data_IF_253590458082
#
_entry.id   IF_253590458082
#
_cell.length_a   1.000
_cell.length_b   1.000
_cell.length_c   1.000
_cell.angle_alpha   90.00
_cell.angle_beta   90.00
_cell.angle_gamma   90.00
#
_symmetry.space_group_name_H-M   'P 1'
#
loop_
_entity.id
_entity.type
_entity.pdbx_description
1 polymer ?
#
# COMPACT_ATOMS: atom_id res chain seq x y z
N UNK A 1 -34.20 -7.03 55.22
CA UNK A 1 -33.96 -6.37 54.92
C UNK A 1 -32.09 -6.55 54.79
N UNK A 2 -31.68 -6.85 53.09
CA UNK A 2 -30.16 -7.28 53.43
C UNK A 2 -30.26 -6.66 51.74
N UNK A 3 -29.99 -5.22 51.83
CA UNK A 3 -29.53 -4.55 50.75
C UNK A 3 -28.27 -3.90 50.85
N UNK A 4 -27.31 -4.02 49.96
CA UNK A 4 -26.14 -3.37 49.98
C UNK A 4 -25.11 -3.46 50.36
N UNK A 5 -24.55 -4.34 49.51
CA UNK A 5 -22.64 -4.65 49.34
C UNK A 5 -22.95 -5.06 48.59
N UNK A 6 -23.35 -4.88 46.94
CA UNK A 6 -22.81 -4.79 45.74
C UNK A 6 -21.90 -3.99 45.43
N UNK A 7 -20.79 -4.06 45.94
CA UNK A 7 -19.77 -3.45 45.89
C UNK A 7 -18.76 -3.74 44.79
N UNK A 8 -18.81 -2.33 43.39
CA UNK A 8 -18.04 -2.87 42.58
C UNK A 8 -16.73 -3.34 42.27
N UNK A 9 -16.56 -4.38 42.61
CA UNK A 9 -15.47 -5.27 41.80
C UNK A 9 -15.02 -5.24 40.42
N UNK A 10 -15.55 -3.51 39.30
CA UNK A 10 -14.81 -3.63 38.41
C UNK A 10 -13.43 -3.33 38.43
N UNK A 11 -12.87 -5.05 38.16
CA UNK A 11 -11.34 -5.76 38.52
C UNK A 11 -10.41 -4.91 38.18
N UNK A 12 -9.26 -4.50 38.80
CA UNK A 12 -8.30 -4.24 38.34
C UNK A 12 -7.80 -4.33 37.07
N UNK A 13 -8.25 -5.70 36.47
CA UNK A 13 -7.93 -6.41 35.26
C UNK A 13 -8.37 -5.75 34.18
N UNK A 14 -9.66 -5.09 34.19
CA UNK A 14 -10.66 -4.20 33.48
C UNK A 14 -10.00 -3.11 33.09
N UNK A 15 -9.08 -2.02 34.20
CA UNK A 15 -8.71 -1.21 33.30
C UNK A 15 -7.51 -1.41 33.39
N UNK A 16 -6.53 -2.48 33.13
CA UNK A 16 -5.27 -2.43 32.53
C UNK A 16 -5.40 -3.04 31.13
N UNK A 17 -6.54 -3.76 31.35
CA UNK A 17 -7.42 -3.89 29.72
C UNK A 17 -7.55 -2.63 28.99
N UNK A 18 -8.12 -1.54 29.65
CA UNK A 18 -8.17 -0.33 28.87
C UNK A 18 -7.09 0.36 28.57
N UNK A 19 -6.09 0.40 29.55
CA UNK A 19 -5.16 1.29 29.31
C UNK A 19 -3.91 0.28 27.99
N UNK A 20 -3.82 -0.79 28.20
CA UNK A 20 -3.30 -1.69 26.83
C UNK A 20 -3.91 -1.62 25.49
N UNK A 21 -5.39 -1.58 25.63
CA UNK A 21 -6.36 -0.91 24.74
C UNK A 21 -5.89 0.46 24.11
N UNK A 22 -5.83 1.34 24.88
CA UNK A 22 -5.49 2.64 24.44
C UNK A 22 -4.61 2.92 23.96
N UNK A 23 -2.95 2.68 24.56
CA UNK A 23 -2.40 2.41 24.36
C UNK A 23 -1.68 1.75 22.88
N UNK A 24 -2.31 0.73 22.33
CA UNK A 24 -2.42 0.22 21.06
C UNK A 24 -2.58 1.43 20.51
N UNK A 25 -4.49 1.79 20.26
CA UNK A 25 -4.51 2.79 19.51
C UNK A 25 -4.49 3.66 19.04
N UNK A 26 -3.38 4.75 19.97
CA UNK A 26 -2.84 5.54 20.11
C UNK A 26 -1.01 5.65 19.42
N UNK A 27 -0.93 4.41 19.45
CA UNK A 27 0.47 3.94 18.46
C UNK A 27 0.27 3.67 17.01
N UNK A 28 -0.83 3.18 16.81
CA UNK A 28 -1.81 2.83 15.67
C UNK A 28 -1.60 4.12 14.59
N UNK A 29 -2.37 5.31 15.77
CA UNK A 29 -2.62 6.83 15.11
C UNK A 29 -1.58 7.63 14.90
N UNK A 30 -0.44 7.52 15.72
CA UNK A 30 0.64 8.02 15.28
C UNK A 30 0.90 7.67 14.03
N UNK A 31 0.89 6.52 14.35
CA UNK A 31 2.22 5.93 12.89
C UNK A 31 1.21 6.41 11.56
N UNK A 32 0.07 6.02 11.77
CA UNK A 32 -0.98 6.70 10.63
C UNK A 32 -0.41 7.84 9.97
N UNK A 33 -0.49 8.96 11.05
CA UNK A 33 -0.16 10.62 10.66
C UNK A 33 1.35 10.51 10.44
N UNK A 34 2.14 9.69 10.72
CA UNK A 34 3.74 9.50 10.36
C UNK A 34 4.01 9.63 8.95
N UNK A 35 2.90 8.18 8.79
CA UNK A 35 3.21 7.70 6.94
C UNK A 35 2.34 8.55 6.35
N UNK A 36 1.48 9.45 7.00
CA UNK A 36 0.59 10.41 6.17
C UNK A 36 1.91 11.54 6.15
N UNK A 37 2.23 12.02 6.74
CA UNK A 37 3.17 13.24 6.98
C UNK A 37 3.91 13.14 6.04
N UNK A 38 4.99 11.90 5.81
CA UNK A 38 6.26 11.41 5.25
C UNK A 38 6.04 11.05 3.83
N UNK A 39 4.45 10.82 3.46
CA UNK A 39 3.84 10.89 2.15
C UNK A 39 3.43 12.45 1.69
N UNK A 40 2.89 13.16 2.52
CA UNK A 40 3.04 14.30 1.74
C UNK A 40 4.03 15.61 1.62
N UNK A 41 5.21 14.83 2.47
CA UNK A 41 6.83 16.09 2.79
C UNK A 41 7.51 15.61 1.65
N UNK A 42 7.70 14.34 0.51
CA UNK A 42 8.71 14.14 -0.52
C UNK A 42 8.06 11.95 -0.90
N UNK A 43 7.18 12.24 -1.53
CA UNK A 43 7.02 11.01 -2.32
C UNK A 43 7.19 10.64 -4.20
N UNK A 44 7.39 9.41 -4.24
CA UNK A 44 7.48 9.16 -5.54
C UNK A 44 7.06 7.30 -5.61
N UNK A 45 6.37 7.45 -6.97
CA UNK A 45 5.60 6.07 -7.58
C UNK A 45 6.19 5.17 -8.05
N UNK A 46 6.18 3.99 -7.59
CA UNK A 46 6.87 2.68 -8.24
C UNK A 46 6.00 1.76 -8.85
N UNK A 47 6.71 0.95 -9.50
CA UNK A 47 5.60 -0.18 -10.12
C UNK A 47 6.04 -1.32 -8.68
N UNK A 48 5.18 -2.01 -8.25
CA UNK A 48 5.38 -3.11 -7.57
C UNK A 48 4.01 -4.56 -8.28
N UNK A 49 5.41 -5.83 -8.48
CA UNK A 49 4.71 -7.00 -8.34
C UNK A 49 4.51 -7.74 -7.69
N UNK A 50 3.15 -8.57 -8.29
CA UNK A 50 2.65 -9.47 -7.56
C UNK A 50 3.47 -10.49 -6.75
N UNK A 51 3.32 -10.69 -5.59
CA UNK A 51 4.42 -12.10 -4.96
C UNK A 51 3.35 -13.11 -4.57
N UNK A 52 2.28 -12.47 -3.62
CA UNK A 52 1.47 -13.98 -3.00
C UNK A 52 0.33 -13.21 -2.58
N UNK A 53 -0.75 -14.40 -2.43
CA UNK A 53 -2.09 -13.87 -1.19
C UNK A 53 -1.39 -13.65 -0.51
N UNK A 54 -1.43 -13.25 0.97
CA UNK A 54 -1.18 -12.61 2.18
C UNK A 54 -2.21 -13.74 2.99
N UNK A 55 -1.70 -14.86 4.03
CA UNK A 55 -2.59 -15.05 4.67
C UNK A 55 -3.62 -14.10 5.83
N UNK A 56 -3.13 -12.47 5.78
CA UNK A 56 -4.18 -12.14 6.66
C UNK A 56 -5.28 -11.55 5.81
N UNK A 57 -6.06 -11.67 6.35
CA UNK A 57 -7.74 -11.06 6.14
C UNK A 57 -8.08 -10.01 6.79
N UNK A 58 -7.77 -8.95 5.86
CA UNK A 58 -8.35 -7.45 6.08
C UNK A 58 -9.71 -7.55 5.87
N UNK A 59 -10.63 -6.71 7.34
CA UNK A 59 -12.45 -6.60 6.95
C UNK A 59 -13.22 -7.66 6.16
N UNK A 60 -12.39 -9.04 6.48
CA UNK A 60 -13.04 -9.93 5.38
C UNK A 60 -12.46 -10.71 4.38
N UNK A 61 -11.31 -9.54 3.73
CA UNK A 61 -10.86 -9.75 2.34
C UNK A 61 -9.75 -10.19 2.10
N UNK A 62 -9.17 -11.13 1.35
CA UNK A 62 -7.77 -11.54 0.67
C UNK A 62 -7.33 -10.90 1.14
N UNK A 63 -6.12 -10.63 1.53
CA UNK A 63 -5.08 -9.46 1.60
C UNK A 63 -3.91 -10.19 0.36
N UNK A 64 -3.44 -9.24 -0.68
CA UNK A 64 -2.00 -9.77 -1.53
C UNK A 64 -1.13 -8.94 -1.26
N UNK A 65 -0.19 -9.92 -1.54
CA UNK A 65 1.10 -9.04 -1.03
C UNK A 65 1.95 -8.72 -2.53
N UNK A 66 2.36 -7.45 -3.00
CA UNK A 66 3.37 -7.08 -3.92
C UNK A 66 4.41 -6.37 -2.88
N UNK A 67 5.72 -6.81 -3.98
CA UNK A 67 7.36 -6.36 -3.66
C UNK A 67 7.26 -5.71 -4.84
N UNK A 68 8.12 -4.36 -3.92
CA UNK A 68 8.51 -3.16 -5.39
C UNK A 68 10.48 -3.23 -4.61
N UNK A 69 11.18 -2.20 -5.18
CA UNK A 69 12.63 -1.69 -4.90
C UNK A 69 12.63 -0.72 -4.49
N UNK A 70 13.92 -0.03 -3.88
CA UNK A 70 14.19 1.35 -3.71
C UNK A 70 15.43 1.40 -3.72
N UNK A 71 16.33 1.58 -4.43
CA UNK A 71 17.64 1.30 -4.61
C UNK A 71 18.60 0.73 -4.02
N UNK A 72 17.69 -0.80 -4.90
CA UNK A 72 18.13 -2.00 -4.66
C UNK A 72 17.67 -2.54 -3.36
N UNK A 73 16.76 -1.76 -2.45
CA UNK A 73 16.38 -2.76 -1.60
C UNK A 73 14.46 -2.85 -1.38
N UNK A 74 14.50 -4.27 -1.30
CA UNK A 74 12.93 -4.57 -0.98
C UNK A 74 11.94 -4.07 -0.28
N UNK A 75 11.01 -3.73 -0.63
CA UNK A 75 9.73 -3.21 0.38
C UNK A 75 8.44 -3.99 -0.22
N UNK A 76 7.29 -4.28 1.21
CA UNK A 76 6.39 -4.95 0.67
C UNK A 76 5.20 -4.05 0.79
N UNK A 77 4.12 -3.59 0.03
CA UNK A 77 3.02 -3.24 0.36
C UNK A 77 2.13 -4.82 0.00
N UNK A 78 0.97 -3.88 0.86
CA UNK A 78 -0.35 -5.17 0.86
C UNK A 78 -1.36 -4.36 0.21
N UNK A 79 -2.71 -5.13 -0.45
CA UNK A 79 -3.80 -4.51 -0.80
C UNK A 79 -4.78 -5.24 -1.15
N UNK A 80 -6.20 -4.85 -0.22
CA UNK A 80 -7.10 -5.67 -0.42
C UNK A 80 -8.49 -5.81 -1.25
N UNK A 81 -7.72 -6.47 -2.60
CA UNK A 81 -8.86 -6.13 -4.14
C UNK A 81 -8.75 -5.12 -4.41
N UNK A 82 -8.48 -4.58 -5.84
CA UNK A 82 -8.71 -3.22 -5.80
C UNK A 82 -10.09 -3.42 -6.63
N UNK A 83 -10.96 -3.10 -6.41
CA UNK A 83 -12.48 -2.64 -6.82
C UNK A 83 -12.01 -2.32 -8.61
N UNK A 84 -11.84 -3.30 -9.74
CA UNK A 84 -11.55 -2.85 -11.21
C UNK A 84 -12.59 -4.00 -11.86
N UNK A 85 -13.26 -3.38 -12.55
CA UNK A 85 -13.66 -4.45 -13.93
C UNK A 85 -13.25 -5.03 -14.24
N UNK A 86 -13.30 -6.28 -14.13
CA UNK A 86 -13.18 -7.87 -14.63
C UNK A 86 -11.99 -8.66 -14.58
N UNK A 87 -10.80 -7.71 -14.22
CA UNK A 87 -9.33 -8.39 -14.04
C UNK A 87 -9.14 -8.57 -12.26
N UNK A 88 -9.47 -10.34 -11.95
CA UNK A 88 -9.18 -10.38 -10.59
C UNK A 88 -8.30 -10.22 -10.33
N UNK A 89 -6.90 -10.81 -11.11
CA UNK A 89 -5.68 -10.88 -10.93
C UNK A 89 -4.22 -9.78 -11.23
N UNK A 90 -4.60 -8.31 -11.18
CA UNK A 90 -3.13 -8.03 -11.45
C UNK A 90 -2.01 -8.13 -10.92
N UNK A 91 -0.99 -8.39 -11.79
CA UNK A 91 -0.12 -9.14 -11.63
C UNK A 91 1.75 -7.85 -11.12
N UNK A 92 0.81 -6.38 -11.65
CA UNK A 92 1.26 -5.19 -11.04
C UNK A 92 0.75 -4.20 -10.79
N UNK A 93 1.01 -3.75 -9.98
CA UNK A 93 0.34 -2.11 -9.40
C UNK A 93 1.32 -1.37 -9.32
N UNK A 94 0.51 0.58 -9.42
CA UNK A 94 1.49 1.36 -9.27
C UNK A 94 1.41 1.29 -7.21
N UNK A 95 2.37 1.80 -6.67
CA UNK A 95 2.76 2.32 -5.27
C UNK A 95 3.40 3.56 -5.20
N UNK A 96 2.55 4.09 -4.18
CA UNK A 96 3.17 5.43 -3.76
C UNK A 96 4.14 5.08 -2.67
N UNK A 97 5.59 5.52 -2.24
CA UNK A 97 6.16 5.87 -1.05
C UNK A 97 6.61 6.92 -0.53
N UNK A 98 7.12 6.99 0.32
CA UNK A 98 7.73 8.45 0.92
C UNK A 98 9.25 8.23 0.42
N UNK A 99 9.76 9.09 0.03
CA UNK A 99 11.25 9.21 -0.23
C UNK A 99 12.17 8.94 1.02
N UNK A 100 11.73 9.43 2.24
CA UNK A 100 12.65 9.53 3.71
C UNK A 100 12.59 7.88 4.10
N UNK A 101 11.24 7.39 3.68
CA UNK A 101 11.19 6.31 4.75
C UNK A 101 10.16 5.01 3.65
N UNK A 102 10.55 4.51 2.59
CA UNK A 102 9.37 3.48 1.97
C UNK A 102 9.03 2.66 2.67
N UNK A 103 9.53 2.35 3.64
CA UNK A 103 8.31 1.41 4.28
C UNK A 103 6.70 2.33 4.40
N UNK A 104 7.27 3.38 4.76
CA UNK A 104 5.53 3.96 4.49
C UNK A 104 5.35 4.38 3.17
N UNK A 105 4.64 3.48 2.95
CA UNK A 105 3.51 2.84 1.55
C UNK A 105 2.48 3.11 1.31
N UNK A 106 1.63 3.05 0.30
CA UNK A 106 0.49 2.89 -0.28
C UNK A 106 0.43 2.61 -1.57
N UNK A 107 -0.45 1.40 -1.94
CA UNK A 107 -0.60 0.58 -2.92
C UNK A 107 -1.68 1.70 -3.53
N UNK A 108 -1.77 1.88 -4.85
CA UNK A 108 -2.60 2.10 -5.74
C UNK A 108 -3.44 1.05 -6.81
N UNK A 109 -4.02 0.39 -6.26
CA UNK A 109 -4.75 -0.86 -7.00
C UNK A 109 -5.79 -0.67 -8.01
N UNK A 110 -5.92 0.55 -8.22
CA UNK A 110 -7.02 1.58 -9.12
C UNK A 110 -6.31 1.29 -10.76
N UNK A 111 -5.39 1.09 -11.12
CA UNK A 111 -5.20 1.44 -12.58
C UNK A 111 -4.16 0.88 -13.21
N UNK A 112 -4.38 0.73 -14.38
CA UNK A 112 -3.78 -1.39 -14.80
C UNK A 112 -2.59 -0.42 -15.26
N UNK A 113 -1.68 -1.02 -15.14
CA UNK A 113 -0.22 -0.70 -15.55
C UNK A 113 0.03 -1.49 -16.68
N UNK A 114 0.19 -0.86 -17.96
CA UNK A 114 0.23 -1.75 -19.80
C UNK A 114 1.84 -2.55 -19.09
N UNK A 115 1.12 -3.36 -20.24
CA UNK A 115 2.41 -4.43 -20.09
C UNK A 115 3.58 -4.56 -20.90
N UNK A 116 3.69 -3.37 -21.75
CA UNK A 116 4.70 -2.57 -22.37
C UNK A 116 5.36 -1.66 -21.70
N UNK A 117 4.96 -1.44 -20.51
CA UNK A 117 5.64 -0.95 -19.35
C UNK A 117 6.78 -1.60 -18.60
N UNK A 118 7.91 -1.93 -18.77
CA UNK A 118 8.72 -2.95 -18.44
C UNK A 118 9.05 -2.58 -16.85
N UNK A 119 9.71 -0.98 -16.80
CA UNK A 119 10.05 -0.76 -15.24
C UNK A 119 9.66 0.43 -15.10
N UNK A 120 9.65 1.33 -14.25
CA UNK A 120 10.34 2.72 -14.05
C UNK A 120 10.98 3.19 -13.92
N UNK A 121 11.12 3.99 -14.42
CA UNK A 121 12.23 4.94 -13.96
C UNK A 121 13.18 4.98 -12.77
N UNK A 122 14.46 4.84 -12.49
CA UNK A 122 15.43 4.32 -11.23
C UNK A 122 14.72 4.90 -9.79
N UNK A 123 14.61 6.34 -9.49
CA UNK A 123 14.14 7.41 -8.66
C UNK A 123 12.54 7.33 -8.46
N UNK A 124 11.78 6.58 -9.18
CA UNK A 124 10.44 6.47 -9.81
C UNK A 124 9.96 7.93 -9.91
N UNK A 125 8.53 7.55 -10.21
CA UNK A 125 7.53 9.05 -10.89
C UNK A 125 7.58 9.99 -9.83
N UNK A 126 7.57 11.30 -10.04
CA UNK A 126 7.44 12.59 -9.11
C UNK A 126 5.84 12.65 -9.04
N UNK A 127 5.43 12.51 -10.10
CA UNK A 127 3.79 12.84 -10.24
C UNK A 127 3.10 11.10 -10.44
N UNK A 128 1.78 11.08 -9.77
CA UNK A 128 1.26 9.82 -9.98
C UNK A 128 0.91 9.80 -11.71
N UNK A 129 1.67 8.37 -12.16
CA UNK A 129 1.43 7.70 -13.66
C UNK A 129 -0.29 7.82 -13.11
N UNK A 130 -1.07 7.82 -14.49
CA UNK A 130 -0.65 7.92 -15.94
C UNK A 130 -1.62 8.70 -16.59
N UNK A 131 -0.96 9.79 -16.07
CA UNK A 131 -1.19 11.62 -17.12
C UNK A 131 -1.13 11.40 -18.19
N UNK A 132 -0.59 10.20 -19.01
CA UNK A 132 -0.22 10.17 -20.74
C UNK A 132 0.56 9.54 -21.13
N UNK A 133 2.04 9.47 -20.58
CA UNK A 133 3.07 9.75 -21.47
C UNK A 133 4.17 8.21 -20.73
N UNK A 134 4.08 7.99 -19.46
CA UNK A 134 5.09 6.79 -18.91
C UNK A 134 6.73 7.34 -19.30
N UNK A 135 6.60 8.24 -18.63
CA UNK A 135 8.08 8.95 -19.13
C UNK A 135 8.87 9.08 -18.49
N UNK A 136 10.26 8.19 -19.05
CA UNK A 136 11.73 7.73 -18.10
C UNK A 136 10.95 6.42 -17.78
N UNK A 137 10.42 5.64 -18.27
CA UNK A 137 9.78 4.12 -17.50
C UNK A 137 10.85 3.59 -18.69
N UNK A 138 11.35 2.57 -18.43
CA UNK A 138 11.54 1.37 -19.49
C UNK A 138 10.33 0.77 -20.62
N UNK A 139 10.73 1.11 -21.84
CA UNK A 139 8.98 0.42 -22.08
C UNK A 139 10.07 -0.51 -23.71
N UNK A 140 8.47 -1.78 -23.35
CA UNK A 140 9.22 -2.63 -25.13
C UNK A 140 9.09 -1.87 -26.17
N UNK A 141 9.97 -1.65 -26.61
CA UNK A 141 10.72 -1.47 -27.97
C UNK A 141 9.95 -1.78 -29.56
N UNK A 142 9.93 -3.02 -29.59
CA UNK A 142 9.04 -4.41 -30.07
C UNK A 142 7.66 -3.40 -30.75
N UNK A 143 6.96 -3.42 -28.67
CA UNK A 143 5.34 -2.91 -28.96
C UNK A 143 5.44 -1.92 -29.37
N UNK A 144 6.13 -0.59 -29.06
CA UNK A 144 6.63 0.52 -29.55
C UNK A 144 6.65 0.95 -30.77
N UNK A 145 7.42 0.31 -31.76
CA UNK A 145 7.67 0.47 -32.73
C UNK A 145 6.10 -0.21 -33.87
N UNK A 146 5.82 -1.21 -33.14
CA UNK A 146 4.38 -1.66 -33.62
C UNK A 146 3.59 -0.54 -33.90
N UNK A 147 3.64 0.23 -32.88
CA UNK A 147 2.48 1.36 -32.72
C UNK A 147 2.62 2.34 -33.79
N UNK A 148 4.07 2.41 -34.31
CA UNK A 148 4.39 3.80 -35.24
C UNK A 148 4.25 3.16 -36.29
N UNK A 149 4.31 1.67 -36.89
CA UNK A 149 4.59 0.89 -37.66
C UNK A 149 2.69 0.74 -39.24
N UNK A 150 2.17 1.42 -38.38
CA UNK A 150 0.63 1.05 -39.03
C UNK A 150 0.16 2.79 -39.57
N UNK A 151 0.79 3.53 -39.87
CA UNK A 151 0.74 4.88 -40.63
C UNK A 151 1.26 4.21 -42.30
#
# INVERSE_FOLDING_TARGET
MQWATEGKKTSLFTYLLCLIAMAGSGWTWYDSIHKARALAEGNRYTLATYEKVSGVIKGGHKVRQFGFYVDGVKYNTTTTYPKFLGVSNPLRIIVRYAVNNPEYNKAFGDEFVPTWVLSPPEKGWKQYPPAIHWEGAVLDSVYMQSLQGNN
#
